data_IF_791032869252
#
_entry.id   IF_791032869252
#
_cell.length_a   1.000
_cell.length_b   1.000
_cell.length_c   1.000
_cell.angle_alpha   90.00
_cell.angle_beta   90.00
_cell.angle_gamma   90.00
#
_symmetry.space_group_name_H-M   'P 1'
#
loop_
_entity.id
_entity.type
_entity.pdbx_description
1 polymer ?
#
# COMPACT_ATOMS: atom_id res chain seq x y z
N UNK A 1 -11.67 -1.33 -14.62
CA UNK A 1 -10.85 -2.82 -15.52
C UNK A 1 -10.33 -3.69 -14.68
N UNK A 2 -10.63 -5.75 -14.98
CA UNK A 2 -9.36 -6.27 -14.20
C UNK A 2 -8.38 -6.08 -14.18
N UNK A 3 -7.89 -5.58 -14.82
CA UNK A 3 -6.47 -5.71 -14.81
C UNK A 3 -5.54 -4.55 -13.64
N UNK A 4 -6.51 -3.40 -13.19
CA UNK A 4 -6.24 -3.04 -12.04
C UNK A 4 -5.84 -3.85 -10.86
N UNK A 5 -6.77 -4.30 -10.68
CA UNK A 5 -6.99 -5.17 -9.50
C UNK A 5 -6.98 -7.17 -10.06
N UNK A 6 -5.43 -7.72 -10.45
CA UNK A 6 -5.31 -8.74 -10.97
C UNK A 6 -5.78 -10.09 -9.61
N UNK A 7 -5.46 -10.15 -8.72
CA UNK A 7 -5.39 -10.03 -7.57
C UNK A 7 -5.93 -9.71 -6.78
N UNK A 8 -7.42 -10.40 -6.13
CA UNK A 8 -8.31 -9.72 -5.29
C UNK A 8 -8.66 -11.39 -4.07
N UNK A 9 -8.51 -10.27 -2.93
CA UNK A 9 -8.65 -11.49 -2.10
C UNK A 9 -10.04 -10.81 -1.19
N UNK A 10 -11.01 -11.93 -1.25
CA UNK A 10 -12.45 -11.26 -0.48
C UNK A 10 -12.20 -12.27 0.86
N UNK A 11 -12.66 -11.64 2.20
CA UNK A 11 -12.72 -12.24 3.70
C UNK A 11 -14.09 -13.25 3.22
N UNK A 12 -13.91 -14.78 3.73
CA UNK A 12 -15.15 -15.37 3.98
C UNK A 12 -15.55 -16.05 5.47
N UNK A 13 -14.61 -15.75 5.87
CA UNK A 13 -14.48 -16.13 7.50
C UNK A 13 -13.42 -15.56 8.25
N UNK A 14 -13.00 -15.46 9.79
CA UNK A 14 -12.15 -15.15 10.13
C UNK A 14 -10.81 -15.98 9.59
N UNK A 15 -10.64 -16.97 9.26
CA UNK A 15 -9.59 -17.29 8.45
C UNK A 15 -9.13 -17.64 6.98
N UNK A 16 -10.01 -17.09 6.51
CA UNK A 16 -10.27 -18.17 4.95
C UNK A 16 -10.33 -16.93 4.60
N UNK A 17 -10.33 -16.66 2.73
CA UNK A 17 -10.30 -15.76 1.88
C UNK A 17 -10.59 -16.63 0.53
N UNK A 18 -11.69 -15.90 0.01
CA UNK A 18 -11.88 -16.08 -1.73
C UNK A 18 -10.27 -15.60 -2.07
N UNK A 19 -10.14 -16.33 -3.10
CA UNK A 19 -9.43 -15.56 -4.30
C UNK A 19 -9.84 -16.05 -5.32
N UNK A 20 -9.66 -14.37 -6.19
CA UNK A 20 -9.87 -14.13 -7.43
C UNK A 20 -8.37 -13.69 -7.89
N UNK A 21 -8.68 -14.15 -9.14
CA UNK A 21 -7.19 -13.88 -10.20
C UNK A 21 -7.86 -13.55 -11.47
N UNK A 22 -7.88 -12.67 -12.06
CA UNK A 22 -7.98 -11.55 -13.42
C UNK A 22 -9.81 -12.19 -13.69
N UNK A 23 -10.49 -11.70 -12.38
CA UNK A 23 -12.12 -11.64 -12.02
C UNK A 23 -12.52 -12.98 -11.54
N UNK A 24 -11.57 -13.86 -11.74
CA UNK A 24 -12.27 -15.62 -12.13
C UNK A 24 -11.68 -15.91 -10.56
N UNK A 25 -13.25 -16.17 -9.75
CA UNK A 25 -12.82 -16.94 -8.18
C UNK A 25 -11.77 -18.56 -8.51
N UNK A 26 -10.98 -18.50 -8.10
CA UNK A 26 -9.84 -19.73 -8.34
C UNK A 26 -10.26 -21.06 -7.18
N UNK A 27 -10.62 -20.46 -6.23
CA UNK A 27 -11.08 -21.03 -4.62
C UNK A 27 -11.45 -20.45 -3.62
N UNK A 28 -11.71 -20.96 -2.11
CA UNK A 28 -11.40 -20.14 -0.94
C UNK A 28 -10.21 -21.05 -0.80
N UNK A 29 -9.56 -20.45 0.32
CA UNK A 29 -8.33 -20.93 0.99
C UNK A 29 -7.82 -20.19 2.21
N UNK A 30 -6.81 -20.72 2.92
CA UNK A 30 -6.67 -20.42 4.29
C UNK A 30 -5.54 -19.27 4.13
N UNK A 31 -5.23 -18.72 5.03
CA UNK A 31 -4.04 -17.58 5.14
C UNK A 31 -2.56 -18.61 4.53
N UNK A 32 -2.14 -19.70 5.35
CA UNK A 32 -1.06 -20.51 4.74
C UNK A 32 -1.37 -21.12 3.61
N UNK A 33 -2.40 -21.62 2.89
CA UNK A 33 -2.35 -21.84 1.83
C UNK A 33 -2.06 -20.89 0.39
N UNK A 34 -2.98 -19.72 0.63
CA UNK A 34 -2.59 -18.80 -0.07
C UNK A 34 -1.44 -18.36 -0.32
N UNK A 35 -0.25 -18.43 0.64
CA UNK A 35 1.07 -18.13 0.97
C UNK A 35 2.12 -18.74 0.10
N UNK A 36 1.32 -19.91 0.72
CA UNK A 36 2.46 -21.13 -0.81
C UNK A 36 2.24 -21.01 -1.85
N UNK A 37 0.86 -20.89 -2.35
CA UNK A 37 0.98 -20.37 -3.62
C UNK A 37 1.28 -18.81 -4.13
N UNK A 38 0.96 -17.81 -3.59
CA UNK A 38 1.61 -16.40 -4.08
C UNK A 38 2.29 -16.31 -4.81
N UNK A 39 3.75 -16.88 -4.94
CA UNK A 39 5.02 -16.75 -5.69
C UNK A 39 4.19 -17.01 -7.34
N UNK A 40 3.21 -18.12 -7.59
CA UNK A 40 2.73 -18.50 -8.83
C UNK A 40 1.44 -17.33 -9.41
N UNK A 41 1.40 -16.43 -8.56
CA UNK A 41 0.65 -15.07 -9.21
C UNK A 41 1.75 -13.94 -9.50
N UNK A 42 2.93 -13.96 -9.74
CA UNK A 42 3.47 -12.82 -9.90
C UNK A 42 3.43 -12.63 -11.03
N UNK A 43 3.53 -13.60 -12.29
CA UNK A 43 3.43 -13.51 -13.67
C UNK A 43 2.12 -12.56 -14.25
N UNK A 44 1.24 -12.93 -13.17
CA UNK A 44 -0.01 -12.66 -13.79
C UNK A 44 -0.28 -10.83 -13.35
N UNK A 45 0.42 -11.06 -12.40
CA UNK A 45 0.48 -9.42 -12.07
C UNK A 45 0.93 -8.53 -12.34
N UNK A 46 2.51 -8.93 -12.81
CA UNK A 46 3.60 -8.61 -13.93
C UNK A 46 2.39 -8.32 -15.33
N UNK A 47 2.29 -8.53 -15.67
CA UNK A 47 1.28 -9.27 -17.55
C UNK A 47 0.06 -8.22 -17.39
N UNK A 48 -0.40 -7.82 -15.98
CA UNK A 48 -1.46 -6.61 -15.90
C UNK A 48 -1.17 -5.71 -15.70
N UNK A 49 0.19 -5.74 -15.05
CA UNK A 49 1.03 -4.64 -15.36
C UNK A 49 1.44 -3.97 -16.32
N UNK A 50 2.50 -4.68 -17.37
CA UNK A 50 2.82 -4.06 -18.70
C UNK A 50 1.55 -3.71 -19.59
N UNK A 51 0.70 -4.54 -19.52
CA UNK A 51 -0.81 -4.26 -20.59
C UNK A 51 -1.25 -2.39 -19.95
N UNK A 52 -1.68 -2.66 -18.55
CA UNK A 52 -1.53 -0.99 -18.00
C UNK A 52 -0.27 -0.29 -18.55
N UNK A 53 0.78 -0.48 -18.38
CA UNK A 53 1.79 0.54 -18.49
C UNK A 53 2.43 0.57 -20.53
N UNK A 54 1.79 -0.37 -21.11
CA UNK A 54 1.14 -0.18 -22.53
C UNK A 54 0.53 0.87 -23.27
N UNK A 55 -0.69 1.35 -22.51
CA UNK A 55 -1.88 1.75 -22.97
C UNK A 55 -1.90 3.45 -21.91
N UNK A 56 -1.25 3.54 -20.93
CA UNK A 56 -1.44 4.83 -20.15
C UNK A 56 0.14 5.76 -20.03
N UNK A 57 0.26 6.61 -19.87
CA UNK A 57 1.39 7.63 -19.96
C UNK A 57 2.06 7.54 -18.89
N UNK A 58 1.19 7.68 -17.90
CA UNK A 58 1.15 7.15 -15.72
C UNK A 58 0.36 6.35 -15.21
N UNK A 59 0.77 5.43 -14.38
CA UNK A 59 0.18 4.05 -13.73
C UNK A 59 0.46 4.54 -12.09
N UNK A 60 -0.71 4.81 -11.63
CA UNK A 60 -0.81 5.26 -10.36
C UNK A 60 -0.77 3.82 -9.36
N UNK A 61 -0.20 3.36 -8.62
CA UNK A 61 -0.10 2.22 -8.05
C UNK A 61 -0.46 2.62 -6.53
N UNK A 62 -1.65 1.75 -5.98
CA UNK A 62 -1.87 1.66 -4.16
C UNK A 62 -0.98 0.78 -3.77
N UNK A 63 -0.40 0.41 -2.71
CA UNK A 63 -0.15 -0.73 -1.65
C UNK A 63 -1.47 -1.03 -0.80
N UNK A 64 -1.54 -2.21 -0.19
CA UNK A 64 -2.23 -2.74 0.94
C UNK A 64 -1.67 -2.68 2.15
N UNK A 65 -2.49 -2.38 3.16
CA UNK A 65 -1.59 -2.32 4.41
C UNK A 65 0.06 -1.71 4.68
N UNK A 66 0.65 -2.40 5.39
CA UNK A 66 2.02 -1.87 5.59
C UNK A 66 3.43 -2.51 4.88
N UNK A 67 4.74 -1.68 3.97
CA UNK A 67 5.52 -1.94 3.66
C UNK A 67 6.41 -2.66 4.64
N UNK A 68 6.34 -2.35 5.92
CA UNK A 68 6.77 -3.17 6.88
C UNK A 68 6.63 -3.93 7.95
N UNK A 69 5.81 -4.44 7.46
CA UNK A 69 5.14 -5.81 7.86
C UNK A 69 6.42 -7.00 7.12
N UNK A 70 7.17 -7.44 7.90
CA UNK A 70 8.16 -8.25 7.68
C UNK A 70 8.30 -9.60 7.87
N UNK A 71 7.23 -9.78 8.78
CA UNK A 71 6.93 -10.71 8.48
C UNK A 71 6.27 -11.86 7.79
N UNK A 72 5.62 -11.29 6.88
CA UNK A 72 4.99 -11.70 5.84
C UNK A 72 5.69 -11.03 4.41
N UNK A 73 6.96 -10.60 4.21
CA UNK A 73 7.62 -9.75 3.34
C UNK A 73 7.99 -10.81 2.17
N UNK A 74 8.06 -11.84 2.48
CA UNK A 74 8.26 -13.48 1.36
C UNK A 74 7.18 -12.88 0.56
N UNK A 75 7.94 -12.90 -0.94
CA UNK A 75 6.89 -12.99 -1.99
C UNK A 75 6.24 -11.92 -2.53
N UNK A 76 6.57 -10.33 -1.45
CA UNK A 76 5.62 -9.48 -1.79
C UNK A 76 5.55 -9.13 -3.27
N UNK A 77 4.23 -9.05 -3.74
CA UNK A 77 4.00 -8.07 -4.85
C UNK A 77 2.88 -7.22 -4.74
N UNK A 78 2.97 -6.41 -3.91
CA UNK A 78 1.58 -5.71 -3.40
C UNK A 78 2.32 -4.36 -2.88
N UNK A 79 3.45 -3.78 -2.23
CA UNK A 79 4.05 -3.10 -1.84
C UNK A 79 5.43 -2.84 -2.38
N UNK A 80 6.63 -3.10 -1.48
CA UNK A 80 7.72 -2.73 -2.31
C UNK A 80 8.39 -4.20 -3.41
N UNK A 81 7.43 -4.89 -3.30
CA UNK A 81 7.69 -6.22 -4.20
C UNK A 81 6.86 -5.52 -5.38
N UNK A 82 5.53 -5.13 -5.58
CA UNK A 82 5.29 -4.36 -6.58
C UNK A 82 6.02 -3.08 -7.33
N UNK A 83 6.73 -2.63 -6.30
CA UNK A 83 7.16 -1.39 -6.78
C UNK A 83 9.12 -1.44 -7.63
N UNK A 84 9.63 -2.52 -7.22
CA UNK A 84 10.37 -3.20 -7.62
C UNK A 84 10.36 -3.97 -9.05
N UNK A 85 8.85 -5.05 -8.88
CA UNK A 85 8.55 -5.06 -10.68
C UNK A 85 8.14 -4.00 -11.24
N UNK A 86 7.54 -2.67 -11.08
CA UNK A 86 7.27 -2.09 -11.91
C UNK A 86 8.63 -1.05 -12.07
N UNK A 87 9.74 -0.78 -11.23
CA UNK A 87 10.44 0.05 -11.50
C UNK A 87 10.17 1.25 -10.99
N UNK A 88 9.00 1.21 -10.04
CA UNK A 88 8.50 3.11 -9.84
C UNK A 88 9.18 3.34 -8.48
N UNK A 89 9.19 4.50 -8.68
CA UNK A 89 9.21 5.49 -7.71
C UNK A 89 8.27 5.04 -6.13
N UNK A 90 8.73 5.68 -4.98
CA UNK A 90 7.43 5.43 -4.44
C UNK A 90 7.31 6.46 -3.35
N UNK A 91 6.51 7.18 -2.67
CA UNK A 91 5.97 7.82 -1.77
C UNK A 91 5.33 6.53 -0.74
N UNK A 92 6.07 6.93 0.30
CA UNK A 92 5.06 6.50 1.69
C UNK A 92 4.17 7.00 2.13
N UNK A 93 2.96 7.13 2.20
CA UNK A 93 1.51 7.90 2.55
C UNK A 93 1.92 7.43 4.10
N UNK A 94 1.85 8.48 5.10
CA UNK A 94 1.51 8.14 6.23
C UNK A 94 0.43 8.93 7.58
N UNK A 95 -0.24 8.19 8.24
CA UNK A 95 -1.28 8.75 8.83
C UNK A 95 -1.28 9.01 10.22
N UNK A 96 -1.52 10.60 10.00
CA UNK A 96 -1.17 11.51 11.85
C UNK A 96 -2.25 11.21 12.50
N UNK A 97 -3.68 10.80 12.01
CA UNK A 97 -4.67 10.80 12.88
C UNK A 97 -4.93 10.06 14.30
N UNK A 98 -4.07 9.30 13.98
CA UNK A 98 -4.02 8.27 15.13
C UNK A 98 -3.10 8.58 16.05
N UNK A 99 -2.29 9.37 16.01
CA UNK A 99 -0.94 9.78 16.90
C UNK A 99 0.85 8.84 15.95
N UNK A 100 1.89 9.25 16.53
CA UNK A 100 3.09 8.65 16.64
C UNK A 100 3.47 8.69 14.83
N UNK A 101 2.89 9.36 14.42
CA UNK A 101 3.66 9.46 12.35
C UNK A 101 4.90 9.66 12.58
N UNK A 102 5.66 10.59 13.22
CA UNK A 102 7.31 10.43 12.92
C UNK A 102 7.59 8.80 13.29
N UNK A 103 7.28 8.05 14.45
CA UNK A 103 7.68 7.19 14.82
C UNK A 103 7.33 5.76 14.00
N UNK A 104 6.38 6.06 13.34
CA UNK A 104 5.78 4.77 12.18
C UNK A 104 6.34 5.41 11.31
N UNK A 105 6.76 6.81 10.61
CA UNK A 105 7.39 6.90 9.48
C UNK A 105 8.98 5.99 9.55
N UNK A 106 9.72 6.35 10.54
CA UNK A 106 10.73 6.32 10.90
C UNK A 106 10.82 4.56 10.84
N UNK A 107 10.48 4.29 11.89
CA UNK A 107 10.10 2.54 11.76
C UNK A 107 9.83 2.03 10.82
N UNK A 108 8.96 2.69 9.81
CA UNK A 108 8.81 1.73 8.18
C UNK A 108 10.20 2.46 7.76
N UNK A 109 10.79 3.20 7.84
CA UNK A 109 11.53 3.28 6.67
C UNK A 109 13.00 2.75 7.18
N UNK A 110 13.38 2.15 8.17
CA UNK A 110 14.36 1.53 9.06
C UNK A 110 13.83 -0.29 8.78
N UNK A 111 13.20 -0.42 9.06
CA UNK A 111 12.43 -2.02 8.23
C UNK A 111 12.69 -2.46 7.02
N UNK A 112 12.64 -1.14 5.66
CA UNK A 112 12.97 -1.11 5.10
C UNK A 112 14.33 -2.08 4.26
N UNK A 113 14.71 -3.01 3.30
CA UNK A 113 15.87 -3.51 2.95
C UNK A 113 16.56 -1.85 2.24
N UNK A 114 17.66 -1.78 2.05
CA UNK A 114 18.49 -0.30 1.68
C UNK A 114 18.06 -0.54 0.24
N UNK A 115 18.08 -1.17 -0.64
CA UNK A 115 17.18 -1.08 -1.92
C UNK A 115 16.00 -0.51 -2.08
N UNK A 116 15.00 -0.99 -1.02
CA UNK A 116 13.74 -0.74 -1.04
C UNK A 116 13.71 0.78 -0.52
N UNK A 117 14.63 0.98 0.24
CA UNK A 117 14.24 2.68 1.01
C UNK A 117 15.13 3.39 0.07
N UNK A 118 16.04 3.70 -0.93
CA UNK A 118 16.37 3.64 -1.88
C UNK A 118 15.03 4.25 -2.85
N UNK A 119 14.14 3.15 -3.43
CA UNK A 119 13.14 3.41 -3.95
C UNK A 119 12.19 4.89 -3.37
N UNK A 120 12.00 4.54 -1.99
CA UNK A 120 11.04 6.16 -1.39
C UNK A 120 11.89 7.10 -1.71
N UNK A 121 10.99 8.13 -2.21
CA UNK A 121 11.36 9.75 -3.04
C UNK A 121 10.38 10.47 -2.37
N UNK A 122 9.70 10.12 -0.92
CA UNK A 122 9.17 11.23 -0.58
C UNK A 122 8.35 10.13 0.56
N UNK A 123 7.74 11.49 1.68
CA UNK A 123 6.68 11.05 2.09
C UNK A 123 5.78 11.97 2.72
N UNK A 124 4.15 11.42 2.61
CA UNK A 124 3.20 12.15 2.36
C UNK A 124 2.50 12.28 3.89
N UNK A 125 2.16 13.15 4.59
CA UNK A 125 1.58 12.65 5.93
C UNK A 125 0.01 13.22 5.52
N UNK A 126 -0.62 12.13 5.48
CA UNK A 126 -2.02 12.56 5.47
C UNK A 126 -2.72 12.73 6.81
N UNK A 127 -4.01 13.27 6.11
CA UNK A 127 -5.11 13.50 7.49
C UNK A 127 -4.91 14.29 8.85
N UNK A 128 -4.07 15.35 8.33
CA UNK A 128 -3.56 17.14 9.36
C UNK A 128 -4.81 17.26 10.05
N UNK A 129 -4.91 17.49 10.69
CA UNK A 129 -5.64 18.85 11.74
C UNK A 129 -4.90 19.83 12.75
N UNK A 130 -5.00 21.42 11.82
CA UNK A 130 -4.35 22.06 12.63
C UNK A 130 -3.66 22.75 11.94
N UNK A 131 -2.52 23.51 12.65
CA UNK A 131 -1.09 24.46 12.24
C UNK A 131 -0.32 23.88 11.71
N UNK A 132 0.09 23.70 10.25
CA UNK A 132 1.35 23.19 9.82
C UNK A 132 2.66 23.82 10.25
N UNK A 133 2.57 24.75 10.97
CA UNK A 133 4.12 25.36 11.01
C UNK A 133 4.34 24.99 12.92
N UNK A 134 3.21 24.59 13.40
CA UNK A 134 3.33 23.94 14.75
C UNK A 134 4.06 22.18 14.31
N UNK A 135 4.14 22.03 13.10
CA UNK A 135 4.36 20.26 13.03
C UNK A 135 5.72 20.83 12.41
N UNK A 136 5.97 21.91 11.71
CA UNK A 136 6.99 21.68 10.93
C UNK A 136 8.57 21.85 11.33
N UNK A 137 9.07 21.56 12.70
CA UNK A 137 10.03 21.40 13.13
C UNK A 137 10.45 19.88 13.26
N UNK A 138 9.27 19.17 13.69
CA UNK A 138 9.56 18.11 13.55
C UNK A 138 9.25 16.81 12.30
N UNK A 139 8.97 17.55 11.04
CA UNK A 139 9.21 17.50 9.88
C UNK A 139 10.60 16.99 9.51
N UNK A 140 10.75 18.71 9.48
CA UNK A 140 12.47 19.07 9.43
C UNK A 140 13.58 17.92 10.46
N UNK A 141 12.95 17.84 11.41
CA UNK A 141 13.82 16.61 12.44
C UNK A 141 13.96 14.71 11.61
N UNK A 142 12.66 14.83 10.87
CA UNK A 142 12.76 13.44 10.59
C UNK A 142 13.12 13.48 9.06
N UNK A 143 13.30 14.45 8.50
CA UNK A 143 14.20 14.12 6.92
C UNK A 143 15.54 14.34 7.40
N UNK A 144 15.56 15.17 8.15
CA UNK A 144 17.43 14.76 8.98
C UNK A 144 17.74 13.03 9.77
N UNK A 145 16.70 12.32 10.15
CA UNK A 145 17.00 11.45 10.76
C UNK A 145 16.76 10.10 9.84
N UNK A 146 15.97 10.57 8.64
CA UNK A 146 15.64 9.41 7.57
C UNK A 146 16.24 9.46 6.17
N UNK A 147 16.83 10.73 5.65
CA UNK A 147 17.55 11.18 4.64
C UNK A 147 16.18 11.25 3.09
N UNK A 148 15.16 11.12 4.00
CA UNK A 148 13.70 10.88 2.78
C UNK A 148 13.13 12.24 3.25
N UNK A 149 12.86 12.86 1.87
CA UNK A 149 12.06 14.46 2.24
C UNK A 149 10.53 13.83 2.86
N UNK A 150 9.76 15.38 3.48
CA UNK A 150 8.36 15.25 3.75
C UNK A 150 7.82 16.05 2.10
N UNK A 151 7.17 15.81 1.74
CA UNK A 151 7.13 16.06 0.22
C UNK A 151 5.73 17.01 0.13
N UNK A 152 4.82 16.37 1.04
CA UNK A 152 3.27 17.12 1.61
C UNK A 152 3.33 16.36 2.72
N UNK A 153 1.92 17.66 3.48
CA UNK A 153 1.04 17.43 4.08
C UNK A 153 -0.30 17.87 3.55
N UNK A 154 -0.98 16.84 3.86
CA UNK A 154 -2.35 16.43 3.53
C UNK A 154 -3.41 16.75 4.39
N UNK A 155 -4.56 17.54 4.59
CA UNK A 155 -5.21 18.17 5.59
C UNK A 155 -6.56 16.86 5.04
N UNK A 156 -6.73 16.73 6.51
CA UNK A 156 -8.27 15.89 6.36
C UNK A 156 -9.30 16.48 6.04
N UNK A 157 -9.65 15.62 4.82
CA UNK A 157 -10.50 15.73 3.77
C UNK A 157 -11.92 15.24 3.83
N UNK A 158 -12.96 15.57 3.73
CA UNK A 158 -13.94 14.76 3.79
C UNK A 158 -14.52 14.85 2.15
N UNK A 159 -14.04 13.53 1.88
CA UNK A 159 -14.38 13.17 0.51
C UNK A 159 -15.57 12.08 0.38
N UNK A 160 -16.77 12.03 -0.76
CA UNK A 160 -17.90 10.79 -0.62
C UNK A 160 -16.41 10.35 -1.82
N UNK A 161 -16.16 9.02 -1.24
CA UNK A 161 -15.97 7.94 -2.08
C UNK A 161 -16.28 7.11 -1.79
N UNK A 162 -16.76 5.80 -2.46
CA UNK A 162 -17.32 4.69 -2.22
C UNK A 162 -16.16 3.54 -1.53
N UNK A 163 -16.54 3.46 -0.45
CA UNK A 163 -15.75 2.26 0.63
C UNK A 163 -15.13 1.02 -0.93
N UNK A 164 -13.94 0.86 -0.67
CA UNK A 164 -13.39 -0.15 -1.19
C UNK A 164 -14.16 -1.47 -0.72
N UNK A 165 -13.94 -1.48 1.14
CA UNK A 165 -14.11 -3.23 1.63
C UNK A 165 -15.44 -3.47 1.51
N UNK A 166 -15.60 -4.45 1.16
CA UNK A 166 -16.53 -5.32 0.75
C UNK A 166 -17.46 -5.17 2.83
N UNK A 167 -16.66 -5.19 3.64
CA UNK A 167 -16.90 -5.49 5.28
C UNK A 167 -17.56 -4.19 5.52
N UNK A 168 -17.59 -2.84 5.04
CA UNK A 168 -17.97 -1.12 5.43
C UNK A 168 -19.24 -1.36 5.69
N UNK A 169 -19.60 -0.69 7.19
CA UNK A 169 -20.59 -0.42 7.52
C UNK A 169 -21.95 0.48 6.47
N UNK A 170 -21.26 1.01 5.29
CA UNK A 170 -22.16 1.83 4.57
C UNK A 170 -22.84 1.03 3.70
N UNK A 171 -22.56 -0.48 3.36
CA UNK A 171 -22.79 -1.89 2.56
C UNK A 171 -23.81 -2.44 3.42
N UNK A 172 -23.62 -2.45 4.26
CA UNK A 172 -24.09 -3.41 5.32
C UNK A 172 -25.55 -2.93 5.75
N UNK A 173 -25.62 -1.73 6.04
CA UNK A 173 -27.04 -0.55 6.38
C UNK A 173 -28.02 -0.84 5.11
N UNK A 174 -28.28 -2.00 4.39
CA UNK A 174 -29.64 -2.39 3.49
C UNK A 174 -30.26 -3.59 3.89
#
# INVERSE_FOLDING_TARGET
>A
SVLMNPILLKPTSDSGSQVIVNGEAIGTMKAGEYYAMKHTLRPEVQKAFDTLASKFDIVCIEGAGSPAEINIKKDDFVNMGMAKMAKAPVLLVADIDRGGVFASIYGTLMLLEDDERAMVKGVIINKFRGDVEILRPGLKMIEEKTGVPIVGVLPMLKVDIEDEDSLSERISGR
#
